data_IF_348042622863
#
_entry.id   IF_348042622863
#
_cell.length_a   1.000
_cell.length_b   1.000
_cell.length_c   1.000
_cell.angle_alpha   90.00
_cell.angle_beta   90.00
_cell.angle_gamma   90.00
#
_symmetry.space_group_name_H-M   'P 1'
#
loop_
_entity.id
_entity.type
_entity.pdbx_description
1 polymer ?
#
# COMPACT_ATOMS: atom_id res chain seq x y z
N UNK A 1 -1.38 2.77 10.63
CA UNK A 1 -1.34 1.46 11.10
C UNK A 1 -2.44 0.94 11.16
N UNK A 2 -2.81 -0.24 10.41
CA UNK A 2 -3.83 -0.89 10.03
C UNK A 2 -3.94 -1.84 10.88
N UNK A 3 -3.42 -2.03 12.32
CA UNK A 3 -3.54 -3.39 13.10
C UNK A 3 -5.35 -3.14 13.52
N UNK A 4 -5.11 -4.64 13.56
CA UNK A 4 -6.57 -5.27 14.36
C UNK A 4 -8.01 -5.41 13.32
N UNK A 5 -7.69 -5.20 12.20
CA UNK A 5 -8.66 -5.78 11.31
C UNK A 5 -8.09 -6.65 10.14
N UNK A 6 -8.76 -8.01 10.31
CA UNK A 6 -8.37 -9.61 9.62
C UNK A 6 -8.95 -8.95 8.28
N UNK A 7 -9.56 -8.30 7.76
CA UNK A 7 -9.89 -8.00 6.10
C UNK A 7 -9.19 -7.68 5.70
N UNK A 8 -8.29 -8.12 5.58
CA UNK A 8 -7.08 -7.36 4.62
C UNK A 8 -7.75 -7.07 3.33
N UNK A 9 -8.58 -7.55 3.07
CA UNK A 9 -8.97 -7.85 1.43
C UNK A 9 -10.05 -6.18 1.38
N UNK A 10 -10.37 -6.10 2.65
CA UNK A 10 -11.45 -4.70 2.38
C UNK A 10 -10.67 -3.45 2.85
N UNK A 11 -9.59 -3.65 3.51
CA UNK A 11 -8.46 -2.74 3.90
C UNK A 11 -7.63 -2.38 2.63
N UNK A 12 -7.48 -3.11 2.43
CA UNK A 12 -6.40 -2.96 0.61
C UNK A 12 -7.43 -2.11 -0.41
N UNK A 13 -8.63 -2.35 -0.41
CA UNK A 13 -9.72 -1.52 -1.08
C UNK A 13 -9.93 -0.38 -0.19
N UNK A 14 -10.07 0.31 0.53
CA UNK A 14 -9.84 1.45 1.20
C UNK A 14 -8.39 1.84 0.81
N UNK A 15 -7.24 1.51 1.31
CA UNK A 15 -6.24 2.52 0.83
C UNK A 15 -5.90 2.34 -1.06
N UNK A 16 -6.09 1.76 -1.73
CA UNK A 16 -6.16 1.75 -2.88
C UNK A 16 -6.91 2.98 -3.90
N UNK A 17 -8.12 3.39 -3.18
CA UNK A 17 -8.90 4.54 -3.19
C UNK A 17 -8.11 5.58 -2.51
N UNK A 18 -6.84 5.94 -1.92
CA UNK A 18 -6.29 7.05 -1.63
C UNK A 18 -5.05 7.65 -2.14
N UNK A 19 -4.63 6.52 -2.38
CA UNK A 19 -2.57 6.29 -3.21
C UNK A 19 -2.63 7.44 -3.85
N UNK A 20 -3.43 8.13 -4.96
CA UNK A 20 -3.51 8.87 -5.52
C UNK A 20 -4.10 10.35 -5.08
N UNK A 21 -4.76 10.44 -3.74
CA UNK A 21 -5.15 11.37 -3.28
C UNK A 21 -4.79 13.08 -3.08
N UNK A 22 -4.85 13.85 -3.58
CA UNK A 22 -4.99 15.40 -3.39
C UNK A 22 -3.30 15.61 -2.29
N UNK A 23 -3.92 15.47 -1.04
CA UNK A 23 -3.40 15.49 -0.18
C UNK A 23 -2.53 14.91 0.46
N UNK A 24 -1.22 15.35 0.18
CA UNK A 24 0.11 14.21 0.29
C UNK A 24 0.08 13.37 1.71
N UNK A 25 -0.49 13.49 3.00
CA UNK A 25 -0.71 13.04 3.87
C UNK A 25 -1.78 11.55 3.82
N UNK A 26 -2.45 12.01 3.48
CA UNK A 26 -3.31 10.53 2.88
C UNK A 26 -3.02 10.15 1.90
N UNK A 27 -2.47 10.69 1.18
CA UNK A 27 -1.59 9.49 -0.08
C UNK A 27 -0.49 8.81 0.11
N UNK A 28 0.37 9.90 1.08
CA UNK A 28 1.28 8.22 2.24
C UNK A 28 0.73 7.84 3.01
N UNK A 29 -0.16 7.89 4.05
CA UNK A 29 -0.85 6.99 4.65
C UNK A 29 -1.48 5.68 3.93
N UNK A 30 -1.78 6.06 2.81
CA UNK A 30 -2.30 4.68 2.03
C UNK A 30 -1.51 4.05 1.49
N UNK A 31 -0.60 4.82 0.73
CA UNK A 31 0.38 3.47 0.73
C UNK A 31 1.56 2.98 2.10
N UNK A 32 1.62 3.49 2.57
CA UNK A 32 2.27 2.96 3.82
C UNK A 32 1.36 2.11 4.15
N UNK A 33 0.41 2.28 4.47
CA UNK A 33 -0.69 0.84 4.58
C UNK A 33 -1.35 -0.22 4.34
N UNK A 34 -0.43 0.39 2.71
CA UNK A 34 -0.56 -1.09 2.06
C UNK A 34 1.03 -2.23 2.21
N UNK A 35 1.95 -1.45 2.44
CA UNK A 35 3.02 -1.77 3.53
C UNK A 35 2.45 -2.98 4.13
N UNK A 36 1.86 -2.05 5.41
CA UNK A 36 1.20 -2.52 6.61
C UNK A 36 0.91 -3.59 6.61
N UNK A 37 -0.33 -3.96 5.64
CA UNK A 37 -1.17 -5.04 5.14
C UNK A 37 -0.38 -6.00 4.90
N UNK A 38 0.31 -5.67 3.90
CA UNK A 38 1.78 -6.78 3.82
C UNK A 38 2.27 -7.64 4.84
N UNK A 39 2.91 -6.76 5.33
CA UNK A 39 3.70 -7.26 6.79
C UNK A 39 2.71 -8.26 7.62
N UNK A 40 1.25 -7.62 8.42
CA UNK A 40 0.93 -7.91 9.00
C UNK A 40 0.04 -9.30 8.89
N UNK A 41 -0.82 -9.28 7.44
CA UNK A 41 -1.72 -10.18 6.73
C UNK A 41 -0.84 -11.34 6.07
N UNK A 42 0.43 -11.02 5.37
CA UNK A 42 0.84 -11.88 4.20
C UNK A 42 0.31 -11.90 2.94
N UNK A 43 -0.74 -11.21 3.07
CA UNK A 43 -1.72 -11.07 1.83
C UNK A 43 -1.90 -9.59 0.99
N UNK A 44 -2.19 -9.88 -0.39
CA UNK A 44 -2.55 -8.56 -1.18
C UNK A 44 -2.83 -9.37 -2.32
N UNK A 45 -3.83 -8.38 -2.90
CA UNK A 45 -3.86 -8.34 -4.40
C UNK A 45 -2.87 -7.65 -5.08
N UNK A 46 -1.39 -8.57 -4.95
CA UNK A 46 -0.14 -7.92 -4.99
C UNK A 46 0.23 -7.33 -6.13
N UNK A 47 -0.11 -7.90 -7.75
CA UNK A 47 0.08 -7.57 -8.86
C UNK A 47 -1.13 -6.36 -9.42
N UNK A 48 -1.78 -6.14 -8.43
CA UNK A 48 -2.95 -5.18 -8.80
C UNK A 48 -2.28 -3.70 -7.84
N UNK A 49 -1.69 -3.94 -6.78
CA UNK A 49 -1.31 -3.09 -5.71
C UNK A 49 -0.02 -2.62 -6.28
N UNK A 50 0.93 -3.34 -6.89
CA UNK A 50 1.93 -2.94 -7.70
C UNK A 50 2.08 -2.13 -8.68
N UNK A 51 0.83 -2.40 -9.60
CA UNK A 51 0.49 -1.66 -10.72
C UNK A 51 -0.12 -0.47 -10.39
N UNK A 52 -0.76 -0.22 -9.27
CA UNK A 52 -1.24 0.75 -8.95
C UNK A 52 0.10 1.84 -8.48
N UNK A 53 0.92 1.47 -7.22
CA UNK A 53 1.81 1.59 -6.47
C UNK A 53 2.95 2.94 -8.19
N UNK A 54 3.35 1.84 -8.88
CA UNK A 54 3.79 2.03 -10.40
C UNK A 54 3.59 3.39 -10.81
N UNK A 55 2.20 3.92 -11.11
CA UNK A 55 1.58 4.65 -11.53
C UNK A 55 2.02 6.25 -10.67
N UNK A 56 2.36 6.03 -9.51
CA UNK A 56 2.84 7.31 -8.76
C UNK A 56 3.94 8.02 -9.22
N UNK A 57 3.25 8.99 -9.85
CA UNK A 57 4.56 10.23 -10.32
C UNK A 57 4.91 11.15 -9.23
N UNK A 58 4.07 11.38 -8.07
CA UNK A 58 4.38 12.34 -7.13
C UNK A 58 5.87 12.27 -6.51
N UNK A 59 7.13 13.23 -6.73
CA UNK A 59 8.19 12.68 -6.90
C UNK A 59 8.52 12.76 -4.74
N UNK A 60 7.51 13.19 -4.01
CA UNK A 60 7.57 13.64 -2.48
C UNK A 60 7.02 12.09 -2.05
N UNK A 61 6.85 11.32 -2.97
CA UNK A 61 6.27 9.89 -2.38
C UNK A 61 6.41 9.12 -2.79
N UNK A 62 7.85 9.11 -3.64
CA UNK A 62 8.94 8.29 -3.88
C UNK A 62 9.53 7.07 -3.07
N UNK A 63 9.74 7.64 -1.86
CA UNK A 63 10.21 7.23 -0.86
C UNK A 63 9.81 6.11 -0.27
N UNK A 64 8.17 6.68 -0.02
CA UNK A 64 7.32 6.02 0.45
C UNK A 64 6.33 5.13 -0.08
N UNK A 65 7.03 5.17 -1.53
CA UNK A 65 6.17 4.03 -2.11
C UNK A 65 7.56 3.01 -2.22
N UNK A 66 9.08 3.13 -2.48
CA UNK A 66 9.49 2.26 -2.78
C UNK A 66 9.63 1.19 -1.12
N UNK A 67 9.12 1.94 -0.27
CA UNK A 67 9.26 1.22 0.89
C UNK A 67 8.29 0.19 1.30
N UNK A 68 7.08 0.54 0.80
CA UNK A 68 6.21 -0.34 0.27
C UNK A 68 5.70 -1.61 -0.72
N UNK A 69 6.62 -1.12 -1.59
CA UNK A 69 6.85 -2.22 -2.79
C UNK A 69 7.87 -3.16 -1.60
N UNK A 70 9.07 -2.98 -0.97
CA UNK A 70 9.94 -3.50 -0.67
C UNK A 70 8.97 -4.48 0.30
N UNK A 71 8.33 -4.21 0.96
CA UNK A 71 7.45 -4.72 1.95
C UNK A 71 6.09 -5.89 1.59
N UNK A 72 5.75 -5.12 0.43
CA UNK A 72 4.77 -6.17 -0.60
C UNK A 72 5.81 -7.30 -1.26
N UNK A 73 6.93 -7.42 -1.50
CA UNK A 73 7.56 -8.15 -1.90
C UNK A 73 8.32 -9.13 -1.69
N UNK A 74 8.85 -8.55 0.32
CA UNK A 74 9.54 -9.38 0.99
C UNK A 74 8.37 -10.12 2.09
N UNK A 75 6.83 -10.06 1.96
CA UNK A 75 5.82 -10.56 2.70
C UNK A 75 4.80 -11.04 2.27
N UNK A 76 4.23 -10.48 1.01
CA UNK A 76 3.17 -11.30 0.01
C UNK A 76 3.73 -12.27 -0.93
N UNK A 77 3.34 -13.61 -0.10
CA UNK A 77 4.23 -14.95 -2.12
C UNK A 77 3.08 -14.53 -2.96
N UNK A 78 3.87 -15.66 -4.01
CA UNK A 78 3.16 -15.62 -4.95
C UNK A 78 2.13 -16.73 -5.02
#
# INVERSE_FOLDING_TARGET
MVNGIDDWKWVQEKLLRYIYHENFWVAKNAITGLGDVARIHGKLDKRRVLEGLEKIENERLLGVKLSAIDDINMFVKD
#
